data_IF_621514347749
#
_entry.id   IF_621514347749
#
_cell.length_a   1.000
_cell.length_b   1.000
_cell.length_c   1.000
_cell.angle_alpha   90.00
_cell.angle_beta   90.00
_cell.angle_gamma   90.00
#
_symmetry.space_group_name_H-M   'P 1'
#
loop_
_entity.id
_entity.type
_entity.pdbx_description
1 polymer ?
#
# COMPACT_ATOMS: atom_id res chain seq x y z
N UNK A 1 14.75 -12.27 -21.99
CA UNK A 1 15.39 -11.50 -20.39
C UNK A 1 14.43 -10.15 -20.83
N UNK A 2 13.44 -10.53 -19.74
CA UNK A 2 12.03 -8.55 -19.43
C UNK A 2 12.82 -8.01 -18.94
N UNK A 3 12.40 -6.87 -19.34
CA UNK A 3 13.13 -5.29 -18.41
C UNK A 3 13.14 -5.16 -17.27
N UNK A 4 13.96 -4.42 -16.86
CA UNK A 4 13.92 -3.84 -15.47
C UNK A 4 13.00 -3.96 -14.61
N UNK A 5 12.08 -2.87 -15.82
CA UNK A 5 10.49 -2.97 -15.10
C UNK A 5 9.29 -3.97 -14.75
N UNK A 6 9.60 -4.73 -15.70
CA UNK A 6 9.07 -6.02 -16.33
C UNK A 6 9.34 -7.55 -15.19
N UNK A 7 10.90 -6.94 -14.79
CA UNK A 7 11.37 -7.92 -13.21
C UNK A 7 10.88 -7.85 -12.28
N UNK A 8 11.11 -6.13 -12.33
CA UNK A 8 10.70 -5.76 -10.42
C UNK A 8 9.42 -5.90 -10.43
N UNK A 9 7.95 -5.65 -11.52
CA UNK A 9 6.53 -5.93 -11.65
C UNK A 9 6.48 -7.24 -11.34
N UNK A 10 7.42 -8.39 -11.83
CA UNK A 10 6.85 -9.90 -11.84
C UNK A 10 7.04 -9.93 -10.28
N UNK A 11 8.34 -9.66 -9.68
CA UNK A 11 8.90 -9.65 -8.31
C UNK A 11 8.13 -9.03 -7.45
N UNK A 12 7.01 -8.73 -7.24
CA UNK A 12 5.92 -7.96 -6.75
C UNK A 12 4.99 -8.80 -6.60
N UNK A 13 4.49 -9.14 -8.13
CA UNK A 13 3.48 -9.84 -8.07
C UNK A 13 4.07 -11.44 -7.43
N UNK A 14 4.54 -11.65 -7.51
CA UNK A 14 4.99 -13.03 -6.45
C UNK A 14 5.29 -13.38 -5.09
N UNK A 15 5.57 -11.91 -5.00
CA UNK A 15 5.52 -11.65 -3.05
C UNK A 15 4.40 -10.79 -2.55
N UNK A 16 3.40 -10.25 -3.44
CA UNK A 16 2.29 -9.83 -3.20
C UNK A 16 1.45 -10.38 -1.49
N UNK A 17 1.52 -11.76 -1.33
CA UNK A 17 0.33 -12.20 -0.48
C UNK A 17 1.30 -11.93 0.94
N UNK A 18 2.83 -11.92 0.81
CA UNK A 18 3.55 -12.12 1.93
C UNK A 18 4.17 -10.41 2.33
N UNK A 19 3.82 -9.27 1.57
CA UNK A 19 3.84 -8.23 1.18
C UNK A 19 3.82 -7.66 2.74
N UNK A 20 4.15 -6.65 3.75
CA UNK A 20 3.71 -5.71 4.64
C UNK A 20 2.88 -4.98 4.34
N UNK A 21 3.07 -4.37 3.10
CA UNK A 21 2.58 -3.14 2.75
C UNK A 21 1.05 -3.46 2.63
N UNK A 22 0.80 -4.53 1.82
CA UNK A 22 -0.63 -5.34 1.27
C UNK A 22 -1.21 -5.60 2.36
N UNK A 23 -0.21 -6.85 3.49
CA UNK A 23 -1.38 -6.83 4.40
C UNK A 23 -1.93 -6.15 5.00
N UNK A 24 -0.89 -5.31 5.67
CA UNK A 24 -1.47 -4.20 6.23
C UNK A 24 -3.04 -3.25 5.69
N UNK A 25 -2.62 -2.79 3.97
CA UNK A 25 -4.13 -2.74 3.29
C UNK A 25 -5.18 -3.55 3.69
N UNK A 26 -4.99 -4.92 3.19
CA UNK A 26 -6.40 -5.71 3.42
C UNK A 26 -7.17 -5.74 5.00
N UNK A 27 -5.55 -6.31 5.97
CA UNK A 27 -6.42 -6.03 7.00
C UNK A 27 -7.17 -4.92 7.35
N UNK A 28 -6.66 -3.62 7.20
CA UNK A 28 -7.54 -2.25 7.83
C UNK A 28 -8.59 -1.82 6.80
N UNK A 29 -8.41 -2.12 5.61
CA UNK A 29 -10.09 -2.22 4.50
C UNK A 29 -10.74 -2.82 4.94
N UNK A 30 -10.36 -4.68 5.58
CA UNK A 30 -11.34 -5.22 6.09
C UNK A 30 -12.24 -5.08 7.14
N UNK A 31 -11.59 -4.67 8.37
CA UNK A 31 -11.68 -4.20 9.79
C UNK A 31 -12.50 -2.60 9.48
N UNK A 32 -12.21 -1.98 8.48
CA UNK A 32 -13.37 -0.75 7.78
C UNK A 32 -14.65 -1.01 7.03
N UNK A 33 -14.71 -2.31 6.62
CA UNK A 33 -16.01 -2.45 6.28
C UNK A 33 -15.60 -2.22 4.50
N UNK A 34 -14.64 -2.70 4.05
CA UNK A 34 -14.24 -2.45 2.51
C UNK A 34 -13.18 -0.73 2.12
N UNK A 35 -13.11 -0.12 3.78
CA UNK A 35 -13.07 1.61 3.23
C UNK A 35 -11.55 1.50 4.36
N UNK A 36 -10.33 1.86 3.60
CA UNK A 36 -9.59 2.64 5.08
C UNK A 36 -8.95 3.81 4.22
N UNK A 37 -8.45 5.21 5.25
CA UNK A 37 -8.37 6.27 5.08
C UNK A 37 -6.66 6.04 5.70
N UNK A 38 -5.88 7.05 5.34
CA UNK A 38 -4.95 7.42 6.26
C UNK A 38 -4.01 8.25 5.72
N UNK A 39 -3.31 8.84 6.75
CA UNK A 39 -2.08 9.38 5.84
C UNK A 39 -0.53 8.58 6.52
N UNK A 40 0.77 9.23 6.06
CA UNK A 40 2.18 8.36 6.16
C UNK A 40 2.14 7.60 7.40
N UNK A 41 1.77 8.23 8.38
CA UNK A 41 2.22 7.93 9.60
C UNK A 41 1.42 6.91 10.53
N UNK A 42 -0.08 7.00 10.23
CA UNK A 42 -0.80 6.28 10.47
C UNK A 42 -0.92 4.80 9.61
N UNK A 43 -0.24 5.03 8.40
CA UNK A 43 -0.14 3.80 7.70
C UNK A 43 0.99 2.82 8.15
N UNK A 44 2.24 4.02 8.48
CA UNK A 44 3.03 3.02 9.32
C UNK A 44 3.28 2.06 10.36
N UNK A 45 2.25 3.33 11.66
CA UNK A 45 1.61 2.72 12.70
C UNK A 45 0.36 1.35 12.57
N UNK A 46 -0.54 1.42 11.73
CA UNK A 46 -0.85 0.16 11.03
C UNK A 46 0.13 -0.99 10.51
N UNK A 47 1.72 -0.52 9.54
CA UNK A 47 1.84 -1.58 9.33
C UNK A 47 3.20 -2.23 10.49
N UNK A 48 3.23 -1.51 11.22
CA UNK A 48 3.77 -2.01 12.26
C UNK A 48 3.15 -2.96 13.77
N UNK A 49 1.62 -2.68 13.73
CA UNK A 49 1.30 -2.93 14.50
C UNK A 49 0.80 -4.52 13.82
N UNK A 50 0.48 -4.57 12.44
CA UNK A 50 -0.03 -5.66 11.66
C UNK A 50 1.01 -6.44 11.84
N UNK A 51 2.50 -6.30 11.13
CA UNK A 51 3.51 -7.33 10.59
C UNK A 51 4.89 -7.20 11.87
N UNK A 52 5.01 -6.27 12.61
CA UNK A 52 5.66 -6.16 13.86
C UNK A 52 6.69 -5.40 13.30
N UNK A 53 6.54 -4.84 12.37
CA UNK A 53 7.65 -3.89 11.40
C UNK A 53 7.28 -3.19 10.34
N UNK A 54 7.53 -1.71 9.80
CA UNK A 54 7.40 -1.62 8.71
C UNK A 54 8.51 -1.21 7.69
N UNK A 55 8.56 -2.01 6.41
CA UNK A 55 9.79 -2.08 5.83
C UNK A 55 9.79 -0.69 4.77
N UNK A 56 8.89 1.03 5.22
CA UNK A 56 9.21 2.12 5.31
C UNK A 56 9.24 2.98 6.29
N UNK A 57 9.78 3.91 6.45
CA UNK A 57 10.20 4.69 7.45
C UNK A 57 9.28 6.26 7.26
N UNK A 58 9.37 6.75 5.83
CA UNK A 58 9.12 7.98 5.42
C UNK A 58 7.64 7.85 4.65
N UNK A 59 6.80 9.00 4.98
CA UNK A 59 5.71 9.39 3.52
C UNK A 59 6.30 9.55 2.36
N UNK A 60 7.93 9.71 1.89
CA UNK A 60 7.93 9.61 0.58
C UNK A 60 7.86 8.25 -0.17
N UNK A 61 8.87 7.39 0.91
CA UNK A 61 8.93 5.94 0.44
C UNK A 61 7.72 4.92 0.30
N UNK A 62 6.77 5.30 1.36
CA UNK A 62 5.35 4.63 1.54
C UNK A 62 4.82 5.04 -0.17
N UNK A 63 4.50 6.56 -0.65
CA UNK A 63 4.07 6.64 -1.47
C UNK A 63 4.90 6.08 -2.53
N UNK A 64 6.03 6.17 -3.01
CA UNK A 64 6.52 5.09 -3.91
C UNK A 64 6.19 3.99 -3.85
N UNK A 65 6.66 3.07 -2.66
CA UNK A 65 6.02 1.32 -2.58
C UNK A 65 4.39 1.49 -2.43
N UNK A 66 3.89 2.18 -2.56
CA UNK A 66 2.10 2.24 -2.90
C UNK A 66 2.11 2.44 -4.19
N UNK A 67 1.97 3.29 -4.75
CA UNK A 67 2.20 3.20 -6.54
C UNK A 67 2.46 2.51 -6.92
N UNK A 68 3.50 1.30 -6.52
CA UNK A 68 4.14 0.30 -7.41
C UNK A 68 3.28 -0.89 -7.49
N UNK A 69 2.42 -0.87 -6.09
CA UNK A 69 1.80 -1.93 -5.85
C UNK A 69 -0.04 -1.49 -6.45
N UNK A 70 -1.00 -0.53 -6.32
CA UNK A 70 -1.70 -0.07 -6.79
C UNK A 70 -2.25 -0.95 -7.66
N UNK A 71 -1.68 -1.01 -9.18
CA UNK A 71 -1.99 -2.10 -9.91
C UNK A 71 -2.63 -3.52 -9.60
N UNK A 72 -1.68 -4.04 -8.43
CA UNK A 72 -1.71 -5.10 -7.96
C UNK A 72 -2.63 -5.41 -7.01
N UNK A 73 -3.10 -4.32 -6.45
CA UNK A 73 -4.16 -4.16 -5.46
C UNK A 73 -5.60 -4.29 -6.04
N UNK A 74 -5.57 -3.24 -7.03
CA UNK A 74 -6.91 -3.06 -7.88
C UNK A 74 -6.86 -4.88 -8.25
N UNK A 75 -6.17 -5.60 -9.10
CA UNK A 75 -6.43 -6.48 -10.44
C UNK A 75 -6.31 -8.07 -9.07
N UNK A 76 -5.65 -8.03 -7.44
CA UNK A 76 -5.71 -9.07 -7.30
C UNK A 76 -6.55 -9.18 -6.43
N UNK A 77 -6.56 -7.98 -5.23
CA UNK A 77 -7.77 -7.48 -4.36
C UNK A 77 -8.75 -6.73 -4.59
N UNK A 78 -8.97 -6.69 -5.40
CA UNK A 78 -9.75 -5.14 -5.65
C UNK A 78 -10.13 -4.13 -4.98
N UNK A 79 -8.97 -3.32 -4.68
CA UNK A 79 -8.83 -2.23 -4.17
C UNK A 79 -7.98 -1.30 -4.78
N UNK A 80 -9.21 -0.45 -4.71
CA UNK A 80 -8.71 0.91 -5.37
C UNK A 80 -7.91 1.85 -4.71
N UNK A 81 -6.85 2.52 -4.81
CA UNK A 81 -5.48 3.15 -4.26
C UNK A 81 -5.93 4.40 -4.47
N UNK A 82 -6.60 5.34 -4.15
CA UNK A 82 -6.20 6.99 -4.30
C UNK A 82 -5.78 7.87 -3.48
N UNK A 83 -4.66 8.41 -3.93
CA UNK A 83 -3.95 9.55 -2.91
C UNK A 83 -4.07 10.80 -3.06
N UNK A 84 -4.27 12.10 -2.60
CA UNK A 84 -4.75 13.27 -2.17
C UNK A 84 -3.07 13.98 -1.61
N UNK A 85 -3.42 15.60 -2.14
CA UNK A 85 -2.64 16.04 -0.83
C UNK A 85 -3.36 16.97 0.14
N UNK A 86 -2.26 16.19 1.01
CA UNK A 86 -3.15 17.10 2.87
C UNK A 86 -2.17 18.22 3.21
N UNK A 87 -2.20 19.66 2.41
CA UNK A 87 -1.54 20.84 2.57
C UNK A 87 0.11 20.89 2.88
N UNK A 88 0.36 21.26 3.35
CA UNK A 88 2.37 21.82 3.44
C UNK A 88 3.17 20.70 3.36
N UNK A 89 2.76 18.89 2.89
CA UNK A 89 4.00 18.54 2.81
C UNK A 89 3.18 16.79 3.17
N UNK A 90 2.06 16.54 3.36
CA UNK A 90 1.57 15.54 3.51
C UNK A 90 0.43 14.78 2.67
N UNK A 91 0.40 13.66 2.53
CA UNK A 91 0.10 12.78 1.49
C UNK A 91 -1.51 12.12 2.58
N UNK A 92 -3.24 12.06 1.95
CA UNK A 92 -3.69 11.55 2.63
C UNK A 92 -4.06 10.28 1.66
N UNK A 93 -4.12 8.64 1.85
CA UNK A 93 -4.33 7.53 1.31
C UNK A 93 -5.79 6.82 1.93
N UNK A 94 -6.08 6.77 0.32
CA UNK A 94 -7.44 6.27 0.31
C UNK A 94 -7.68 4.93 -0.65
N UNK A 95 -7.97 4.05 0.18
CA UNK A 95 -8.06 2.43 -0.17
C UNK A 95 -9.67 1.78 0.07
N UNK A 96 -10.22 1.57 -1.17
CA UNK A 96 -11.75 1.02 -1.44
C UNK A 96 -12.05 0.00 -2.07
N UNK A 97 -12.52 -1.14 -1.47
CA UNK A 97 -12.66 -2.35 -2.27
C UNK A 97 -13.75 -2.05 -2.77
N UNK A 98 -13.84 -2.53 -4.18
CA UNK A 98 -14.91 -2.55 -5.54
C UNK A 98 -15.39 -3.73 -6.14
#
# INVERSE_FOLDING_TARGET
LGTPAEVEQAALASGYDADPLVQTVLRQVDAGGGKWQTNAKGFIAACEDACGSCPVETGQALGKALDKRASLLRQRSGIDLRSAANGSGGRVYHFVRT
#
